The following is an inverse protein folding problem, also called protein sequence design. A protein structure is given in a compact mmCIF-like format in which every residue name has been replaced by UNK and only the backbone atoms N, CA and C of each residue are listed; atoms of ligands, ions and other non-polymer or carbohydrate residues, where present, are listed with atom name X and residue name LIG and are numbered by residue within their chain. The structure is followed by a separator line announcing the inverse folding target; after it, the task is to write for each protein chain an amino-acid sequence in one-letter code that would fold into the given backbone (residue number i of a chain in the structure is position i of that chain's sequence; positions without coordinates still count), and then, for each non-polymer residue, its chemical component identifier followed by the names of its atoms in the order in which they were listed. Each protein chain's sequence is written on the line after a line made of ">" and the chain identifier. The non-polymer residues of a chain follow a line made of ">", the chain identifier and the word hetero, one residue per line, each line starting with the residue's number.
data_IF_840069146420
#
_entry.id   IF_840069146420
#
_cell.length_a   1.000
_cell.length_b   1.000
_cell.length_c   1.000
_cell.angle_alpha   90.00
_cell.angle_beta   90.00
_cell.angle_gamma   90.00
#
_symmetry.space_group_name_H-M   'P 1'
#
loop_
_entity.id
_entity.type
_entity.pdbx_description
1 polymer ?
#
# COMPACT_ATOMS: atom_id res chain seq x y z
N UNK A 1 -3.81 -8.75 3.06
CA UNK A 1 -3.29 -10.25 2.54
C UNK A 1 -3.96 -9.61 1.11
N UNK A 2 -2.46 -10.18 0.50
CA UNK A 2 -2.72 -10.24 -0.71
C UNK A 2 -2.44 -11.28 -1.68
N UNK A 3 -2.79 -11.63 -2.92
CA UNK A 3 -3.19 -12.88 -3.73
C UNK A 3 -1.52 -13.10 -4.64
N UNK A 4 -1.03 -13.96 -4.28
CA UNK A 4 0.49 -13.81 -5.30
C UNK A 4 -0.21 -15.22 -6.44
N UNK A 5 1.33 -14.90 -7.08
CA UNK A 5 1.57 -16.27 -8.46
C UNK A 5 1.10 -17.67 -7.52
N UNK A 6 0.62 -18.93 -8.50
CA UNK A 6 0.55 -19.75 -7.82
C UNK A 6 -0.97 -19.85 -6.93
N UNK A 7 -1.35 -19.26 -6.60
CA UNK A 7 -2.73 -19.16 -5.52
C UNK A 7 -2.21 -19.29 -3.85
N UNK A 8 -1.37 -18.34 -3.98
CA UNK A 8 -0.68 -18.25 -2.57
C UNK A 8 -1.16 -16.90 -2.19
N UNK A 9 -1.36 -17.05 -1.22
CA UNK A 9 -2.01 -15.95 -0.01
C UNK A 9 -1.20 -14.96 0.92
N UNK A 10 -0.29 -14.09 0.64
CA UNK A 10 1.07 -13.07 1.19
C UNK A 10 0.46 -12.46 2.71
N UNK A 11 0.93 -11.92 3.86
CA UNK A 11 0.47 -12.00 4.86
C UNK A 11 1.64 -11.07 5.49
N UNK A 12 1.69 -9.91 5.45
CA UNK A 12 2.24 -8.81 6.26
C UNK A 12 2.37 -9.01 7.85
N UNK A 13 3.35 -8.95 8.81
CA UNK A 13 3.54 -9.04 9.70
C UNK A 13 3.82 -8.13 10.73
N UNK A 14 2.69 -7.47 11.04
CA UNK A 14 2.89 -6.09 11.82
C UNK A 14 3.44 -6.61 13.34
N UNK A 15 4.33 -5.64 13.10
CA UNK A 15 5.33 -5.93 14.51
C UNK A 15 5.91 -7.12 14.66
N UNK A 16 6.48 -7.96 13.52
CA UNK A 16 7.31 -8.98 13.62
C UNK A 16 7.45 -9.20 12.54
N UNK A 17 9.08 -9.82 12.36
CA UNK A 17 9.89 -9.58 11.50
C UNK A 17 9.37 -10.41 10.01
N UNK A 18 9.52 -9.81 9.14
CA UNK A 18 8.87 -10.73 8.19
C UNK A 18 7.64 -10.78 7.40
N UNK A 19 7.44 -11.68 6.31
CA UNK A 19 5.90 -12.01 5.80
C UNK A 19 5.69 -13.33 6.07
N UNK A 20 4.22 -13.64 5.70
CA UNK A 20 4.02 -15.24 5.54
C UNK A 20 3.19 -15.03 4.84
N UNK A 21 2.86 -16.89 3.70
CA UNK A 21 2.35 -17.22 2.84
C UNK A 21 1.55 -18.46 3.75
N UNK A 22 0.40 -18.18 3.04
CA UNK A 22 -0.63 -19.02 3.50
C UNK A 22 -1.00 -19.74 1.93
N UNK A 23 -1.00 -21.31 2.05
CA UNK A 23 -1.32 -22.08 0.64
C UNK A 23 -2.74 -22.48 1.22
N UNK A 24 -4.02 -21.92 0.68
CA UNK A 24 -5.56 -22.60 0.79
C UNK A 24 -5.86 -24.02 0.39
N UNK A 25 -4.82 -24.46 -0.34
CA UNK A 25 -4.95 -25.78 -1.09
C UNK A 25 -4.76 -26.42 -0.07
N UNK A 26 -3.71 -26.39 0.61
CA UNK A 26 -3.22 -27.60 1.97
C UNK A 26 -3.28 -27.12 3.23
N UNK A 27 -3.44 -25.79 3.08
CA UNK A 27 -4.16 -24.90 4.79
C UNK A 27 -2.40 -24.76 5.16
N UNK A 28 -1.56 -24.73 4.50
CA UNK A 28 -0.41 -24.35 5.38
C UNK A 28 0.34 -23.12 5.51
N UNK A 29 1.07 -22.64 6.27
CA UNK A 29 1.55 -21.38 6.33
C UNK A 29 2.90 -21.72 6.32
N UNK A 30 4.00 -20.56 5.25
CA UNK A 30 5.42 -20.52 5.75
C UNK A 30 5.66 -19.27 6.29
N UNK A 31 6.32 -18.79 6.90
CA UNK A 31 7.21 -17.95 7.55
C UNK A 31 8.61 -17.50 6.95
N UNK A 32 9.05 -16.16 6.53
CA UNK A 32 10.09 -15.59 6.00
C UNK A 32 10.44 -14.77 7.08
N UNK A 33 11.72 -14.83 7.78
CA UNK A 33 11.95 -13.71 8.29
C UNK A 33 12.64 -12.77 7.34
N UNK A 34 12.77 -11.45 7.98
CA UNK A 34 13.54 -10.05 7.58
C UNK A 34 15.34 -10.36 7.76
N UNK A 35 15.97 -10.05 7.09
CA UNK A 35 17.60 -10.33 7.17
C UNK A 35 18.11 -10.01 8.59
N UNK A 36 18.80 -10.80 9.13
CA UNK A 36 19.12 -10.98 10.53
C UNK A 36 19.62 -9.12 11.13
N UNK A 37 20.33 -8.68 10.50
CA UNK A 37 20.96 -7.31 10.86
C UNK A 37 20.21 -6.79 11.18
N UNK A 38 18.75 -6.51 10.31
CA UNK A 38 17.61 -5.84 10.98
C UNK A 38 16.49 -6.07 11.46
N UNK A 39 16.75 -7.24 12.33
CA UNK A 39 16.01 -7.80 13.15
C UNK A 39 16.37 -7.41 14.30
N UNK A 40 15.68 -6.57 15.15
CA UNK A 40 14.77 -6.25 16.28
C UNK A 40 13.28 -6.73 15.77
N UNK A 41 13.12 -7.28 17.19
CA UNK A 41 11.36 -7.79 17.17
C UNK A 41 10.08 -6.68 16.85
N UNK A 42 10.57 -5.77 16.07
CA UNK A 42 9.64 -4.46 16.01
C UNK A 42 9.92 -3.73 14.20
N UNK A 43 10.07 -4.79 13.20
CA UNK A 43 9.89 -4.53 11.85
C UNK A 43 8.34 -4.51 11.74
N UNK A 44 7.89 -3.13 11.28
CA UNK A 44 5.88 -3.24 10.58
C UNK A 44 6.13 -3.37 9.07
N UNK A 45 5.54 -4.26 9.22
CA UNK A 45 4.95 -4.39 7.36
C UNK A 45 3.85 -4.24 7.28
N UNK A 46 3.48 -2.89 6.28
CA UNK A 46 2.28 -2.86 6.18
C UNK A 46 1.35 -2.95 5.15
N UNK A 47 2.12 -3.58 4.32
CA UNK A 47 1.66 -4.11 2.87
C UNK A 47 2.36 -4.93 2.39
N UNK A 48 1.77 -6.18 1.66
CA UNK A 48 3.06 -6.84 0.66
C UNK A 48 2.68 -7.07 -0.98
N UNK A 49 3.56 -6.70 -1.55
CA UNK A 49 3.35 -6.81 -3.26
C UNK A 49 4.10 -7.75 -4.17
N UNK A 50 3.21 -9.28 -3.59
CA UNK A 50 3.70 -10.28 -5.30
C UNK A 50 3.27 -9.74 -6.52
N UNK A 51 4.53 -10.27 -6.85
CA UNK A 51 5.17 -9.46 -8.53
C UNK A 51 4.81 -10.66 -9.38
N UNK A 52 4.46 -10.55 -10.70
CA UNK A 52 4.22 -10.73 -11.73
C UNK A 52 5.28 -12.13 -11.68
N UNK A 53 6.69 -12.09 -11.50
CA UNK A 53 7.55 -12.64 -12.06
C UNK A 53 7.73 -14.05 -10.26
N UNK A 54 6.53 -13.52 -9.75
CA UNK A 54 6.77 -14.24 -8.23
C UNK A 54 7.67 -14.08 -6.93
N UNK A 55 8.63 -13.33 -7.16
CA UNK A 55 8.81 -12.28 -6.20
C UNK A 55 7.95 -11.77 -5.27
N UNK A 56 8.41 -11.64 -4.20
CA UNK A 56 7.15 -10.40 -3.23
C UNK A 56 7.63 -9.65 -2.57
N UNK A 57 7.48 -7.89 -2.89
CA UNK A 57 8.01 -6.52 -1.77
C UNK A 57 7.54 -6.60 -0.82
N UNK A 58 7.77 -6.31 0.25
CA UNK A 58 7.83 -5.81 1.34
C UNK A 58 8.57 -4.56 1.63
N UNK A 59 7.91 -3.65 2.40
CA UNK A 59 8.88 -3.00 3.16
C UNK A 59 9.10 -3.13 4.69
N UNK A 60 10.11 -2.83 5.03
CA UNK A 60 10.23 -2.73 6.65
C UNK A 60 10.81 -1.02 7.05
N UNK A 61 9.33 -0.93 8.02
CA UNK A 61 9.34 1.17 8.27
C UNK A 61 10.28 1.53 9.22
N UNK A 62 10.84 0.57 9.80
CA UNK A 62 11.59 0.62 10.93
C UNK A 62 13.03 0.64 10.10
N UNK A 63 13.75 0.12 9.03
CA UNK A 63 14.65 0.07 8.58
C UNK A 63 14.37 0.74 7.26
N UNK A 64 13.71 1.60 7.18
CA UNK A 64 13.72 2.00 5.84
C UNK A 64 13.95 1.59 4.36
N UNK A 65 13.57 0.52 4.63
CA UNK A 65 14.11 -0.88 3.20
C UNK A 65 13.26 -1.14 2.38
N UNK A 66 13.12 -1.49 1.99
CA UNK A 66 12.48 -2.69 0.61
C UNK A 66 12.82 -4.00 0.52
N UNK A 67 12.54 -4.79 0.83
CA UNK A 67 12.49 -5.92 0.59
C UNK A 67 12.05 -6.74 -1.13
N UNK A 68 12.79 -7.81 -1.35
CA UNK A 68 12.48 -8.41 -2.61
C UNK A 68 12.71 -10.14 -2.10
N UNK A 69 11.77 -11.06 -1.99
CA UNK A 69 12.05 -12.10 -1.48
C UNK A 69 11.44 -12.78 -2.69
N UNK A 70 12.30 -13.66 -3.03
CA UNK A 70 12.47 -14.82 -4.12
C UNK A 70 11.62 -16.18 -3.67
N UNK A 71 10.18 -16.88 -3.20
CA UNK A 71 10.38 -17.57 -2.65
C UNK A 71 10.74 -19.03 -2.75
N UNK A 72 10.88 -19.03 -4.27
CA UNK A 72 12.16 -20.31 -4.62
C UNK A 72 13.27 -20.69 -4.44
N UNK A 73 13.87 -19.64 -4.10
CA UNK A 73 14.93 -19.83 -3.36
C UNK A 73 15.22 -19.42 -1.93
N UNK A 74 14.11 -18.92 -1.34
CA UNK A 74 14.85 -17.79 0.33
C UNK A 74 15.37 -16.79 0.12
N UNK A 75 15.86 -16.34 -0.98
CA UNK A 75 17.33 -15.52 -1.02
C UNK A 75 16.23 -13.65 -1.30
N UNK A 76 16.46 -13.21 -0.13
CA UNK A 76 16.03 -11.60 -0.24
C UNK A 76 16.96 -10.50 -0.70
N UNK A 77 16.24 -9.90 -1.58
CA UNK A 77 17.28 -9.07 -2.00
C UNK A 77 16.49 -7.44 -0.85
N UNK A 78 17.74 -6.76 -1.02
CA UNK A 78 17.68 -5.03 0.04
C UNK A 78 17.87 -4.17 -0.46
N UNK A 79 17.08 -3.22 -0.62
CA UNK A 79 16.90 -1.98 -1.42
C UNK A 79 16.65 -0.76 -0.46
N UNK A 80 17.62 0.17 -0.06
CA UNK A 80 17.53 1.64 0.37
C UNK A 80 16.55 2.61 -0.01
N UNK A 81 15.15 2.59 0.84
CA UNK A 81 14.43 2.82 -0.09
C UNK A 81 15.05 4.86 0.04
N UNK A 82 16.22 5.10 0.63
CA UNK A 82 15.97 6.31 0.72
C UNK A 82 17.81 7.24 1.10
N UNK A 83 18.01 7.61 0.57
CA UNK A 83 19.87 7.43 -0.23
C UNK A 83 20.57 8.26 0.69
N UNK A 84 19.80 9.21 1.82
CA UNK A 84 20.49 9.95 2.89
C UNK A 84 20.48 9.05 4.20
N UNK A 85 19.48 8.24 4.06
CA UNK A 85 19.14 7.18 5.35
C UNK A 85 20.29 6.15 6.01
N UNK A 86 20.96 6.03 6.47
CA UNK A 86 21.83 5.16 6.78
C UNK A 86 21.47 4.15 8.26
N UNK A 87 20.77 3.35 7.75
CA UNK A 87 19.93 2.53 9.07
C UNK A 87 21.23 2.25 10.39
N UNK A 88 23.23 1.95 9.67
CA UNK A 88 23.62 1.67 10.49
C UNK A 88 24.00 2.88 11.83
N UNK A 89 23.66 3.68 11.40
CA UNK A 89 23.70 5.01 12.27
C UNK A 89 23.16 5.34 13.02
N UNK A 90 21.59 5.06 12.34
CA UNK A 90 20.60 4.85 13.65
C UNK A 90 20.39 4.27 14.77
N UNK A 91 20.98 3.28 15.03
CA UNK A 91 21.08 2.95 16.17
C UNK A 91 20.13 1.23 16.79
N UNK A 92 20.49 0.29 16.60
CA UNK A 92 19.38 -0.86 17.03
C UNK A 92 18.25 0.10 18.19
N UNK A 93 16.82 -0.28 17.19
CA UNK A 93 15.69 0.33 18.46
C UNK A 93 15.54 1.46 18.23
N UNK A 94 15.60 2.23 16.57
CA UNK A 94 14.56 2.50 16.57
C UNK A 94 13.17 2.28 16.60
N UNK A 95 12.52 2.38 17.63
CA UNK A 95 11.61 1.85 17.58
C UNK A 95 10.07 2.92 16.78
N UNK A 96 9.60 2.76 16.36
CA UNK A 96 9.00 3.65 15.96
C UNK A 96 7.93 4.15 17.02
N UNK A 97 7.97 4.91 17.88
CA UNK A 97 7.64 5.59 19.00
C UNK A 97 6.63 6.46 18.48
N UNK A 98 5.82 5.75 18.08
CA UNK A 98 4.16 7.08 17.55
C UNK A 98 4.54 8.21 18.17
N UNK A 99 5.53 8.39 18.82
CA UNK A 99 5.84 10.24 19.47
C UNK A 99 6.82 10.83 18.43
N UNK A 100 5.95 11.28 17.48
CA UNK A 100 6.09 12.28 16.58
C UNK A 100 6.89 13.22 16.51
N UNK A 101 7.85 12.89 17.70
CA UNK A 101 8.80 14.08 17.75
C UNK A 101 10.32 13.71 17.16
N UNK A 102 10.44 12.46 16.98
CA UNK A 102 11.64 12.13 16.92
C UNK A 102 11.88 10.98 15.84
N UNK A 103 11.30 11.69 14.38
CA UNK A 103 11.50 10.27 13.08
C UNK A 103 12.71 11.49 12.98
N UNK A 104 13.97 11.07 12.18
CA UNK A 104 14.90 11.53 11.54
C UNK A 104 13.92 11.95 10.25
N UNK A 105 13.91 13.36 9.92
CA UNK A 105 13.63 14.17 8.79
C UNK A 105 13.46 13.08 7.96
N UNK A 106 11.66 13.37 7.81
CA UNK A 106 11.40 13.30 6.60
C UNK A 106 10.42 11.97 5.51
N UNK A 107 10.81 10.91 5.81
CA UNK A 107 10.52 9.95 5.05
C UNK A 107 9.79 8.76 6.39
N UNK A 108 8.75 8.44 5.58
CA UNK A 108 7.76 7.26 6.25
C UNK A 108 7.28 6.38 5.70
N UNK A 109 7.55 5.16 5.02
CA UNK A 109 7.15 3.97 3.65
C UNK A 109 5.89 3.43 4.79
N UNK A 110 4.86 3.06 3.99
CA UNK A 110 3.66 2.33 4.00
C UNK A 110 3.41 1.68 2.87
N UNK A 111 2.53 1.84 1.90
CA UNK A 111 2.23 0.85 1.16
C UNK A 111 2.77 0.75 0.03
N UNK A 112 2.65 -0.76 -0.63
CA UNK A 112 3.96 -1.14 -1.59
C UNK A 112 2.97 -2.03 -2.72
N UNK A 113 3.01 -1.54 -3.63
CA UNK A 113 2.79 -2.65 -5.11
C UNK A 113 3.40 -2.72 -5.95
N UNK A 114 3.38 -4.09 -7.01
CA UNK A 114 4.21 -3.95 -7.72
C UNK A 114 3.57 -3.88 -9.67
N UNK A 115 4.39 -3.58 -10.41
CA UNK A 115 3.73 -3.51 -11.73
C UNK A 115 4.02 -4.60 -12.04
N UNK A 116 3.52 -4.65 -13.69
CA UNK A 116 3.40 -5.34 -14.66
C UNK A 116 4.82 -6.05 -14.97
N UNK A 117 5.97 -5.30 -14.85
CA UNK A 117 7.78 -6.07 -14.87
C UNK A 117 8.20 -6.30 -13.62
N UNK A 118 7.42 -6.49 -12.76
CA UNK A 118 7.93 -6.73 -10.70
C UNK A 118 8.46 -5.42 -10.71
N UNK A 119 8.59 -4.24 -10.69
CA UNK A 119 9.00 -3.32 -10.18
C UNK A 119 7.83 -2.93 -9.27
N UNK A 120 8.89 -1.93 -8.28
CA UNK A 120 7.73 -2.33 -6.98
C UNK A 120 7.68 -0.53 -7.03
N UNK A 121 6.85 -0.05 -6.46
CA UNK A 121 5.96 1.34 -6.10
C UNK A 121 5.80 1.33 -4.83
N UNK A 122 5.83 2.50 -3.87
CA UNK A 122 6.05 2.55 -2.55
C UNK A 122 5.49 4.15 -2.58
N UNK A 123 4.76 4.43 -1.30
CA UNK A 123 4.17 5.38 -0.74
C UNK A 123 5.01 6.06 0.21
N UNK A 124 5.80 7.05 -0.06
CA UNK A 124 6.40 8.10 1.51
C UNK A 124 5.19 9.26 2.11
N UNK A 125 4.65 8.41 2.98
CA UNK A 125 3.80 9.64 3.91
C UNK A 125 4.31 10.98 4.31
N UNK A 126 5.37 10.79 5.01
CA UNK A 126 5.96 12.23 5.69
C UNK A 126 6.61 12.99 4.88
N UNK A 127 7.22 12.16 3.75
CA UNK A 127 8.00 12.68 2.62
C UNK A 127 6.95 13.16 1.44
N UNK A 128 5.56 12.70 1.58
CA UNK A 128 4.82 13.09 0.42
C UNK A 128 5.78 12.53 -1.52
N UNK A 129 5.62 11.40 -1.00
CA UNK A 129 6.67 10.66 -2.21
C UNK A 129 5.93 9.82 -2.98
N UNK A 130 5.83 9.08 -3.90
CA UNK A 130 6.00 8.06 -4.65
C UNK A 130 7.04 7.27 -5.10
N UNK A 131 7.78 6.53 -4.41
CA UNK A 131 9.19 5.94 -4.47
C UNK A 131 8.51 4.54 -6.10
N UNK A 132 9.68 4.61 -6.42
CA UNK A 132 9.52 3.19 -7.52
C UNK A 132 11.51 2.57 -7.49
N UNK A 133 11.11 0.87 -7.13
CA UNK A 133 12.21 0.64 -7.32
C UNK A 133 12.53 -0.36 -8.70
N UNK A 134 13.38 -0.32 -9.32
CA UNK A 134 13.58 -1.06 -10.86
C UNK A 134 13.97 -2.20 -10.28
N UNK A 135 13.16 -3.45 -10.91
CA UNK A 135 12.95 -4.69 -10.63
C UNK A 135 14.67 -5.01 -11.21
N UNK A 136 15.48 -4.79 -12.08
CA UNK A 136 16.44 -5.25 -12.68
C UNK A 136 17.33 -4.59 -12.20
N UNK A 137 17.72 -3.41 -12.52
CA UNK A 137 18.47 -2.64 -11.90
C UNK A 137 18.66 -2.11 -10.32
N UNK A 138 17.97 -2.48 -9.70
CA UNK A 138 17.46 -1.87 -8.13
C UNK A 138 17.37 -0.64 -7.57
N UNK A 139 17.97 0.40 -9.06
CA UNK A 139 17.69 2.16 -8.68
C UNK A 139 16.35 2.25 -7.80
N UNK A 140 16.45 3.15 -7.16
CA UNK A 140 15.38 3.89 -6.56
C UNK A 140 14.95 5.05 -7.10
N UNK A 141 13.41 5.87 -7.02
CA UNK A 141 13.59 7.25 -7.96
C UNK A 141 12.35 7.40 -7.05
N UNK A 142 12.45 8.94 -6.48
CA UNK A 142 11.25 9.50 -5.77
C UNK A 142 10.91 10.53 -6.70
N UNK A 143 9.15 10.40 -6.90
CA UNK A 143 8.68 11.74 -7.51
C UNK A 143 7.92 11.97 -6.19
N UNK A 144 7.66 13.52 -6.60
CA UNK A 144 7.29 14.00 -5.39
C UNK A 144 6.29 14.55 -5.95
N UNK A 145 4.63 14.05 -4.63
CA UNK A 145 3.43 15.03 -4.72
C UNK A 145 3.21 16.04 -5.62
N UNK A 146 2.15 16.67 -6.32
CA UNK A 146 1.60 17.69 -6.43
C UNK A 146 1.54 18.79 -5.22
N UNK A 147 0.72 17.90 -4.66
CA UNK A 147 -0.10 18.59 -3.36
C UNK A 147 0.96 18.39 -2.16
N UNK A 148 1.62 19.59 -1.37
CA UNK A 148 2.56 19.38 -0.25
C UNK A 148 2.21 19.09 0.94
N UNK A 149 2.85 17.92 1.42
CA UNK A 149 2.20 17.14 2.78
C UNK A 149 0.93 16.54 2.26
N UNK A 150 1.03 16.20 1.33
CA UNK A 150 -0.56 15.00 0.73
C UNK A 150 -0.88 13.55 1.46
N UNK A 151 0.38 13.34 2.47
CA UNK A 151 0.17 11.95 2.94
C UNK A 151 0.33 10.68 2.05
N UNK A 152 0.59 10.31 1.05
CA UNK A 152 0.08 9.51 -0.07
C UNK A 152 -0.04 7.71 1.18
N UNK A 153 -0.82 6.95 1.12
CA UNK A 153 -0.77 5.82 2.45
C UNK A 153 -0.54 4.75 1.47
N UNK A 154 -1.88 3.58 1.40
CA UNK A 154 -2.09 2.70 0.06
C UNK A 154 -2.09 2.75 -1.39
N UNK A 155 -0.95 1.82 -1.76
CA UNK A 155 -1.00 2.40 -3.70
C UNK A 155 -1.54 1.17 -3.44
N UNK A 156 -1.86 1.00 -5.38
CA UNK A 156 -2.23 -0.06 -6.06
C UNK A 156 -1.70 0.03 -7.46
N UNK A 157 -1.59 -0.87 -8.74
CA UNK A 157 -1.30 -0.71 -9.80
C UNK A 157 -2.02 -1.26 -10.68
N UNK A 158 -2.82 -0.30 -11.59
CA UNK A 158 -3.77 -0.60 -12.23
C UNK A 158 -3.61 -1.56 -13.80
N UNK A 159 -4.13 -1.93 -14.61
CA UNK A 159 -3.60 -2.84 -16.08
C UNK A 159 -2.71 -1.94 -16.56
N UNK A 160 -2.51 -0.67 -16.37
CA UNK A 160 -2.08 0.07 -17.60
C UNK A 160 -0.71 1.03 -16.78
N UNK A 161 -0.37 -0.19 -15.50
CA UNK A 161 0.94 0.04 -15.00
C UNK A 161 0.76 1.69 -14.09
N UNK A 162 -0.38 1.98 -13.89
CA UNK A 162 -0.31 3.31 -13.41
C UNK A 162 -0.62 3.34 -11.81
N UNK A 163 -0.33 4.00 -10.85
CA UNK A 163 -0.26 3.61 -9.18
C UNK A 163 -1.37 4.89 -8.67
N UNK A 164 -1.77 4.19 -8.02
CA UNK A 164 -2.97 4.39 -7.51
C UNK A 164 -3.41 4.68 -6.07
N UNK A 165 -3.22 5.90 -4.90
CA UNK A 165 -3.10 6.00 -3.73
C UNK A 165 -4.52 6.64 -3.11
N UNK A 166 -4.31 6.67 -1.88
CA UNK A 166 -5.03 7.60 -0.87
C UNK A 166 -4.12 8.60 -0.55
N UNK A 167 -4.59 9.90 -0.90
CA UNK A 167 -3.74 11.41 0.02
C UNK A 167 -4.74 11.24 1.33
N UNK A 168 -3.86 10.71 2.09
CA UNK A 168 -4.77 10.47 3.73
C UNK A 168 -4.74 12.70 4.30
N UNK A 169 -3.48 13.31 4.16
CA UNK A 169 -3.85 14.81 4.62
C UNK A 169 -4.11 15.74 3.48
N UNK A 170 -3.99 15.49 2.49
CA UNK A 170 -4.51 16.01 1.28
C UNK A 170 -6.26 15.92 1.01
N UNK A 171 -6.47 14.79 2.11
CA UNK A 171 -8.41 14.57 1.31
C UNK A 171 -8.13 13.76 -0.21
N UNK A 172 -7.29 13.54 -0.62
CA UNK A 172 -8.00 13.02 -1.89
C UNK A 172 -6.93 11.73 -2.86
N UNK A 173 -7.30 11.57 -3.92
CA UNK A 173 -7.19 10.33 -4.18
C UNK A 173 -5.92 10.88 -5.51
N UNK A 174 -4.78 10.19 -5.24
CA UNK A 174 -3.82 10.26 -5.92
C UNK A 174 -3.68 8.88 -7.36
N UNK A 175 -3.15 9.70 -8.49
CA UNK A 175 -2.66 8.47 -9.66
C UNK A 175 -1.31 9.56 -10.33
N UNK A 176 -0.80 8.40 -9.93
CA UNK A 176 0.76 8.31 -10.83
C UNK A 176 0.67 7.63 -12.16
N UNK A 177 1.70 8.26 -13.53
CA UNK A 177 1.98 7.69 -14.55
C UNK A 177 3.12 7.26 -14.81
N UNK A 178 3.71 6.08 -14.55
CA UNK A 178 4.99 5.92 -14.97
C UNK A 178 5.73 6.15 -16.68
N UNK A 179 4.64 6.44 -17.34
CA UNK A 179 5.42 6.45 -18.73
C UNK A 179 5.67 7.88 -19.05
N UNK A 180 4.65 9.11 -18.38
CA UNK A 180 4.99 10.17 -18.31
C UNK A 180 5.86 11.10 -17.12
N UNK A 181 5.75 9.88 -16.18
CA UNK A 181 6.29 10.89 -14.91
C UNK A 181 5.18 11.87 -13.91
N UNK A 182 4.21 12.03 -14.98
CA UNK A 182 2.52 12.77 -14.31
C UNK A 182 2.02 12.36 -13.83
N UNK A 183 1.39 13.49 -12.58
CA UNK A 183 0.58 12.92 -11.20
C UNK A 183 -0.70 13.92 -11.80
N UNK A 184 -1.71 13.32 -11.17
CA UNK A 184 -2.96 13.83 -11.42
C UNK A 184 -3.66 13.57 -9.74
N UNK A 185 -4.27 14.08 -8.83
CA UNK A 185 -5.08 14.53 -7.96
C UNK A 185 -6.34 15.08 -8.07
N UNK A 186 -7.40 14.19 -7.52
CA UNK A 186 -8.96 14.23 -7.19
C UNK A 186 -9.08 14.67 -5.95
N UNK A 187 -9.75 15.55 -5.47
CA UNK A 187 -9.94 15.76 -3.99
C UNK A 187 -11.49 15.04 -3.76
N UNK A 188 -11.38 14.95 -2.29
CA UNK A 188 -12.86 14.03 -1.86
C UNK A 188 -13.90 15.42 -1.90
N UNK A 189 -15.00 15.31 -1.98
CA UNK A 189 -16.30 16.04 -2.14
C UNK A 189 -16.52 15.90 -0.36
N UNK A 190 -16.36 15.43 0.56
CA UNK A 190 -16.30 15.21 1.60
C UNK A 190 -15.23 16.09 2.52
N UNK A 191 -15.21 16.91 3.47
CA UNK A 191 -14.03 17.34 4.10
C UNK A 191 -13.11 16.46 5.11
N UNK A 192 -12.24 15.73 5.34
CA UNK A 192 -11.78 15.42 6.60
C UNK A 192 -11.91 13.47 5.99
N UNK A 193 -12.11 13.01 4.98
CA UNK A 193 -12.46 11.77 4.65
C UNK A 193 -11.15 10.81 5.21
N UNK A 194 -9.95 11.36 4.16
CA UNK A 194 -8.83 10.79 4.61
C UNK A 194 -8.41 9.57 3.98
N UNK A 195 -8.95 10.00 2.95
CA UNK A 195 -8.32 8.53 1.51
C UNK A 195 -7.28 7.56 2.43
N UNK A 196 -7.86 6.58 2.16
CA UNK A 196 -6.32 5.54 2.41
C UNK A 196 -5.95 4.57 1.59
N UNK A 197 -6.74 3.71 0.96
CA UNK A 197 -6.63 2.59 -0.18
C UNK A 197 -7.07 3.44 -1.65
N UNK A 198 -6.69 3.03 -2.54
CA UNK A 198 -7.54 3.29 -4.00
C UNK A 198 -7.05 2.22 -4.89
N UNK A 199 -7.99 1.62 -5.58
CA UNK A 199 -8.04 0.45 -6.46
C UNK A 199 -8.70 0.53 -7.37
N UNK A 200 -8.53 0.69 -8.74
CA UNK A 200 -9.15 0.67 -10.11
C UNK A 200 -9.93 -0.95 -10.20
N UNK A 201 -11.07 -0.54 -10.53
CA UNK A 201 -12.59 -1.56 -11.34
C UNK A 201 -11.71 -1.81 -12.70
N UNK A 202 -12.76 -2.76 -13.23
CA UNK A 202 -12.54 -3.16 -14.57
C UNK A 202 -13.49 -2.34 -15.66
N UNK A 203 -14.01 -1.13 -14.84
CA UNK A 203 -14.50 -0.23 -15.96
C UNK A 203 -13.97 1.39 -15.94
N UNK A 204 -12.24 1.10 -15.04
CA UNK A 204 -11.61 2.24 -14.74
C UNK A 204 -12.38 3.58 -13.86
N UNK A 205 -13.30 2.93 -12.91
CA UNK A 205 -13.72 4.12 -11.51
C UNK A 205 -12.78 3.39 -10.51
N UNK A 206 -12.20 4.61 -9.62
CA UNK A 206 -11.32 4.03 -8.50
C UNK A 206 -12.48 4.12 -7.61
N UNK A 207 -11.96 3.14 -6.78
CA UNK A 207 -12.44 3.35 -5.27
C UNK A 207 -11.42 3.52 -3.96
N UNK A 208 -12.25 4.15 -3.31
CA UNK A 208 -11.12 4.59 -1.90
C UNK A 208 -12.24 4.75 -0.86
N UNK A 209 -11.73 4.15 0.56
CA UNK A 209 -12.48 4.41 1.45
C UNK A 209 -11.86 5.47 2.71
N UNK A 210 -12.56 6.16 3.37
CA UNK A 210 -12.09 7.28 4.90
C UNK A 210 -11.61 6.57 5.68
N UNK A 211 -10.36 6.90 6.30
CA UNK A 211 -10.42 6.41 7.48
C UNK A 211 -11.06 7.15 8.63
N UNK A 212 -11.09 8.02 8.22
CA UNK A 212 -11.60 8.88 9.70
C UNK A 212 -13.01 9.34 9.63
N UNK A 213 -13.88 8.45 8.95
CA UNK A 213 -15.06 8.32 7.90
C UNK A 213 -15.55 6.87 7.81
N UNK A 214 -16.91 6.73 7.55
CA UNK A 214 -17.53 5.67 7.80
C UNK A 214 -17.80 5.52 6.05
N UNK A 215 -17.21 6.42 5.32
CA UNK A 215 -17.69 6.39 3.80
C UNK A 215 -16.43 5.73 2.94
N UNK A 216 -17.22 5.05 1.79
CA UNK A 216 -16.78 4.61 0.40
C UNK A 216 -17.22 5.40 -0.36
N UNK A 217 -15.93 5.60 -1.30
CA UNK A 217 -15.98 6.91 -2.34
C UNK A 217 -15.46 5.93 -3.51
N UNK A 218 -16.40 6.11 -4.63
CA UNK A 218 -16.23 5.71 -6.25
C UNK A 218 -15.72 7.15 -7.30
N UNK A 219 -14.82 6.94 -7.50
CA UNK A 219 -14.07 8.33 -8.33
C UNK A 219 -14.21 7.71 -9.91
N UNK A 220 -15.47 8.52 -11.12
CA UNK A 220 -14.87 8.55 -11.92
C UNK A 220 -13.39 9.34 -12.41
N UNK A 221 -12.14 8.55 -13.16
CA UNK A 221 -11.22 9.97 -13.28
C UNK A 221 -11.20 10.50 -14.63
N UNK A 222 -12.64 10.20 -15.41
CA UNK A 222 -12.49 10.47 -17.02
C UNK A 222 -13.25 12.31 -16.32
N UNK A 223 -14.24 12.73 -15.78
CA UNK A 223 -15.30 13.38 -15.21
C UNK A 223 -14.69 14.08 -14.06
N UNK A 224 -13.77 13.32 -12.84
CA UNK A 224 -13.69 13.79 -12.03
C UNK A 224 -14.76 13.47 -10.88
N UNK A 225 -15.75 12.87 -10.87
CA UNK A 225 -16.99 12.99 -9.81
C UNK A 225 -16.68 11.87 -8.78
N UNK A 226 -17.08 12.38 -7.77
CA UNK A 226 -17.31 10.90 -6.69
C UNK A 226 -18.67 10.56 -6.58
N UNK A 227 -18.69 9.60 -6.22
CA UNK A 227 -20.49 9.04 -5.96
C UNK A 227 -20.10 8.48 -4.22
N UNK A 228 -20.77 8.81 -2.97
CA UNK A 228 -20.17 8.74 -2.47
C UNK A 228 -21.24 7.19 -1.03
N UNK A 229 -20.71 6.17 -0.53
CA UNK A 229 -21.26 5.37 -0.42
C UNK A 229 -21.16 5.18 1.82
N UNK A 230 -22.49 5.96 2.34
CA UNK A 230 -22.32 5.78 3.89
C UNK A 230 -22.33 4.10 4.29
N UNK A 231 -21.47 3.73 5.09
CA UNK A 231 -22.10 2.31 5.25
C UNK A 231 -22.55 2.50 6.70
N UNK A 232 -23.30 1.65 6.94
CA UNK A 232 -24.28 1.59 8.05
C UNK A 232 -23.79 1.37 9.38
N UNK A 233 -22.73 0.73 9.14
CA UNK A 233 -21.73 0.84 10.86
C UNK A 233 -21.01 1.92 10.70
N UNK A 234 -20.97 2.18 12.17
CA UNK A 234 -20.02 3.36 12.61
C UNK A 234 -18.91 3.34 13.08
N UNK A 235 -17.82 4.17 13.18
CA UNK A 235 -16.61 3.68 13.45
C UNK A 235 -15.84 2.82 13.28
N UNK A 236 -15.73 2.83 11.73
CA UNK A 236 -15.52 0.89 11.17
C UNK A 236 -13.65 1.59 10.59
N UNK A 237 -13.25 2.66 10.35
CA UNK A 237 -11.55 3.18 10.79
C UNK A 237 -10.98 1.74 9.29
N UNK A 238 -11.96 2.67 8.24
CA UNK A 238 -11.29 1.59 7.31
C UNK A 238 -9.91 1.67 6.60
N UNK A 239 -9.10 0.65 6.48
CA UNK A 239 -7.64 0.94 6.05
C UNK A 239 -7.39 0.11 4.98
N UNK A 240 -8.55 -0.97 4.46
CA UNK A 240 -8.01 -1.62 2.89
C UNK A 240 -9.72 -1.80 2.43
N UNK A 241 -9.63 -2.05 1.56
CA UNK A 241 -10.40 -2.70 0.72
C UNK A 241 -9.90 -3.40 -0.29
N UNK A 242 -10.96 -4.14 -1.02
CA UNK A 242 -10.71 -5.08 -2.58
C UNK A 242 -11.93 -5.00 -3.20
N UNK A 243 -11.63 -5.30 -4.53
CA UNK A 243 -12.22 -4.88 -5.27
C UNK A 243 -12.41 -6.11 -6.34
N UNK A 244 -13.72 -7.00 -6.22
CA UNK A 244 -13.80 -8.11 -7.16
C UNK A 244 -14.81 -7.58 -8.37
N UNK A 245 -13.45 -8.01 -9.22
CA UNK A 245 -13.79 -7.76 -10.35
C UNK A 245 -14.32 -8.84 -11.34
N UNK A 246 -14.47 -9.45 -11.05
CA UNK A 246 -14.94 -10.92 -11.39
C UNK A 246 -16.88 -10.83 -11.01
N UNK A 247 -17.37 -10.33 -9.98
CA UNK A 247 -18.52 -9.95 -9.54
C UNK A 247 -19.08 -9.81 -10.72
N UNK A 248 -21.17 -9.61 -10.90
CA UNK A 248 -21.50 -8.56 -11.82
C UNK A 248 -23.08 -8.25 -10.96
N UNK A 249 -23.26 -7.17 -10.18
CA UNK A 249 -22.27 -6.00 -10.23
C UNK A 249 -21.07 -6.17 -9.61
N UNK A 250 -20.11 -4.99 -10.03
CA UNK A 250 -18.84 -5.21 -8.98
C UNK A 250 -18.87 -4.86 -8.08
N UNK A 251 -18.07 -5.77 -7.22
CA UNK A 251 -18.62 -5.58 -5.60
C UNK A 251 -17.00 -4.89 -4.75
N UNK A 252 -17.48 -4.76 -3.93
CA UNK A 252 -16.38 -3.79 -2.79
C UNK A 252 -16.61 -4.38 -1.57
N UNK A 253 -15.65 -5.17 -1.53
CA UNK A 253 -15.14 -5.80 0.11
C UNK A 253 -14.49 -4.68 1.02
N UNK A 254 -14.85 -4.62 2.01
CA UNK A 254 -14.45 -3.39 3.34
C UNK A 254 -14.12 -4.40 4.29
N UNK A 255 -12.96 -3.83 4.91
CA UNK A 255 -12.55 -4.26 6.31
C UNK A 255 -12.63 -2.85 7.25
N UNK A 256 -13.88 -3.25 8.25
CA UNK A 256 -13.78 -2.71 9.43
C UNK A 256 -13.70 -2.93 10.23
N UNK A 257 -11.97 -2.44 10.43
CA UNK A 257 -11.32 -2.44 11.50
C UNK A 257 -11.21 -2.72 13.05
N UNK A 258 -12.34 -1.39 13.19
CA UNK A 258 -12.52 -1.39 14.94
C UNK A 258 -13.58 -2.18 15.11
N UNK A 259 -14.11 -2.72 14.13
CA UNK A 259 -15.53 -3.74 14.07
C UNK A 259 -15.21 -5.16 14.35
N UNK A 260 -13.97 -5.61 13.82
CA UNK A 260 -13.80 -6.66 13.33
C UNK A 260 -14.79 -7.46 12.40
N UNK A 261 -15.29 -6.76 11.48
CA UNK A 261 -16.79 -6.90 10.75
C UNK A 261 -15.78 -7.12 8.97
N UNK A 262 -16.63 -7.45 8.26
CA UNK A 262 -16.46 -7.40 6.26
C UNK A 262 -17.79 -6.72 5.84
N UNK A 263 -17.75 -5.64 5.28
CA UNK A 263 -18.94 -5.31 4.65
C UNK A 263 -18.67 -5.57 2.70
N UNK A 264 -19.64 -5.93 2.35
CA UNK A 264 -19.90 -5.94 0.82
C UNK A 264 -20.96 -5.07 0.54
N UNK A 265 -20.17 -4.21 -0.69
CA UNK A 265 -20.61 -2.85 -1.49
C UNK A 265 -20.96 -3.63 -2.50
N UNK A 266 -22.54 -3.62 -3.02
CA UNK A 266 -22.75 -3.47 -4.63
C UNK A 266 -23.55 -2.67 -4.79
N UNK A 267 -22.59 -1.42 -5.94
CA UNK A 267 -23.85 -0.65 -6.49
C UNK A 267 -24.49 -1.25 -7.03
N UNK A 268 -25.93 -0.04 -7.34
CA UNK A 268 -27.04 -0.79 -7.99
C UNK A 268 -27.33 0.03 -9.42
N UNK A 269 -25.81 0.91 -9.70
CA UNK A 269 -26.02 1.58 -11.03
C UNK A 269 -25.41 1.91 -12.02
#
# INVERSE_FOLDING_TARGET
>A
MEPGVGGLLWIPRFRQAGITSFDPRTEKFQTWPDLPEYTDDRSIDAQVAPAPDGTVWYPNLDSRTLYRLDPKTGHTGVYPMYPDFHPEKAGAGIIIQFAYNKMPAGHFTYGVAADSKSNAYFCDIIGGNIGRVDAETGKVTLFKTPTLNSGPRRISIDSQDRAWFGEYYANSVGMFDPKTEKFKEWKAPTPWVGPYPAKQDKRGDVWTAGMSTDLILRLDPRTGKFVEYMLPTLDTNIRHIDVDNSSNPIAVWVAEVHRGKIAKIEPLD
#
